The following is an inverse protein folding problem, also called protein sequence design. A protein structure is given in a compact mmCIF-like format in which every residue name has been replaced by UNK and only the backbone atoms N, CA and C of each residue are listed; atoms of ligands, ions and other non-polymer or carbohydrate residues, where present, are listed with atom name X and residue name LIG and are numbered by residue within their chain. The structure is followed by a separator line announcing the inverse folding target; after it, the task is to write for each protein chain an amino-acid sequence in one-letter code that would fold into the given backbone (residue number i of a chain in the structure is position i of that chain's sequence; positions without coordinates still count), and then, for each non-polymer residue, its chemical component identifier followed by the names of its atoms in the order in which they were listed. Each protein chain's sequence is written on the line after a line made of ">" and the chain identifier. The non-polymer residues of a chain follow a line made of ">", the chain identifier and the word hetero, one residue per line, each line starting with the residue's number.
data_IF_131978259212
#
_entry.id   IF_131978259212
#
_cell.length_a   1.000
_cell.length_b   1.000
_cell.length_c   1.000
_cell.angle_alpha   90.00
_cell.angle_beta   90.00
_cell.angle_gamma   90.00
#
_symmetry.space_group_name_H-M   'P 1'
#
loop_
_entity.id
_entity.type
_entity.pdbx_description
1 polymer ?
#
# COMPACT_ATOMS: atom_id res chain seq x y z
N UNK A 1 5.98 31.93 -26.13
CA UNK A 1 5.08 31.17 -25.60
C UNK A 1 5.17 29.91 -25.37
N UNK A 2 4.74 29.59 -24.22
CA UNK A 2 4.63 28.16 -23.43
C UNK A 2 3.15 27.22 -23.89
N UNK A 3 2.55 27.93 -24.80
CA UNK A 3 1.79 26.69 -25.74
C UNK A 3 2.41 26.01 -26.72
N UNK A 4 1.68 25.00 -27.78
CA UNK A 4 1.28 24.86 -28.77
C UNK A 4 -0.38 25.01 -29.01
N UNK A 5 -0.04 24.25 -30.68
CA UNK A 5 -1.24 24.62 -31.79
C UNK A 5 -2.64 23.50 -31.16
N UNK A 6 -1.61 22.49 -30.11
CA UNK A 6 -2.57 21.45 -29.97
C UNK A 6 -2.44 21.63 -28.52
N UNK A 7 -2.18 22.40 -27.69
CA UNK A 7 -3.00 22.08 -26.32
C UNK A 7 -2.08 23.84 -25.70
N UNK A 8 -2.99 24.33 -24.78
CA UNK A 8 -2.91 25.52 -24.46
C UNK A 8 -1.53 25.48 -23.21
N UNK A 9 -0.69 26.88 -22.94
CA UNK A 9 -0.24 27.27 -21.52
C UNK A 9 -0.80 26.79 -20.69
N UNK A 10 -2.28 27.01 -20.24
CA UNK A 10 -2.69 26.50 -18.96
C UNK A 10 -3.04 25.16 -18.54
N UNK A 11 -3.20 24.51 -19.84
CA UNK A 11 -3.13 23.05 -19.41
C UNK A 11 -2.15 22.58 -19.04
N UNK A 12 -1.12 22.75 -19.91
CA UNK A 12 0.67 22.23 -20.11
C UNK A 12 0.61 22.81 -18.51
N UNK A 13 0.49 23.80 -17.49
CA UNK A 13 0.89 24.10 -15.99
C UNK A 13 -0.04 23.07 -15.64
N UNK A 14 -1.20 23.04 -15.72
CA UNK A 14 -2.52 22.32 -15.23
C UNK A 14 -1.89 21.05 -14.90
N UNK A 15 -1.68 20.43 -16.10
CA UNK A 15 -0.78 18.97 -16.07
C UNK A 15 0.56 19.23 -15.46
N UNK A 16 1.41 19.99 -14.96
CA UNK A 16 3.11 20.12 -14.29
C UNK A 16 1.99 19.96 -12.80
N UNK A 17 1.37 20.41 -12.69
CA UNK A 17 0.63 21.20 -10.70
C UNK A 17 0.48 19.49 -10.60
N UNK A 18 -0.34 18.74 -11.15
CA UNK A 18 -0.62 17.23 -11.35
C UNK A 18 0.67 16.34 -11.46
N UNK A 19 1.72 16.31 -11.15
CA UNK A 19 2.74 15.68 -11.66
C UNK A 19 2.45 14.71 -12.57
N UNK A 20 1.91 15.10 -13.70
CA UNK A 20 1.60 14.30 -15.09
C UNK A 20 2.69 15.04 -16.19
N UNK A 21 3.00 14.12 -17.31
CA UNK A 21 3.59 14.26 -17.96
C UNK A 21 2.15 14.54 -19.74
N UNK A 22 2.63 15.46 -19.82
CA UNK A 22 1.83 16.07 -20.50
C UNK A 22 1.92 14.80 -22.36
N UNK A 23 0.26 14.41 -22.64
CA UNK A 23 0.14 13.60 -23.98
C UNK A 23 -0.74 14.23 -25.00
N UNK A 24 -0.32 14.07 -26.14
CA UNK A 24 -1.28 14.57 -27.21
C UNK A 24 -2.18 13.12 -28.40
N UNK A 25 -2.95 13.27 -28.07
CA UNK A 25 -3.60 11.58 -29.16
C UNK A 25 -4.19 12.34 -30.05
N UNK A 26 -4.34 11.34 -30.89
CA UNK A 26 -4.80 11.91 -32.14
C UNK A 26 -6.10 11.06 -32.19
N UNK A 27 -7.33 10.88 -32.72
CA UNK A 27 -8.21 9.88 -32.92
C UNK A 27 -8.27 9.63 -34.28
N UNK A 28 -8.46 8.29 -34.24
CA UNK A 28 -8.57 7.61 -35.79
C UNK A 28 -9.96 6.26 -35.45
N UNK A 29 -10.48 6.48 -36.57
CA UNK A 29 -11.48 5.74 -36.97
C UNK A 29 -11.27 4.68 -37.12
N UNK A 30 -11.51 3.26 -36.54
CA UNK A 30 -10.60 1.74 -37.03
C UNK A 30 -12.34 1.39 -37.98
N UNK A 31 -11.81 0.09 -38.56
CA UNK A 31 -12.60 -0.29 -39.48
C UNK A 31 -13.91 -0.48 -39.03
N UNK A 32 -14.36 -0.72 -37.89
CA UNK A 32 -15.85 -0.63 -37.06
C UNK A 32 -16.38 1.28 -36.94
N UNK A 33 -15.71 1.71 -37.28
CA UNK A 33 -16.25 3.34 -37.21
C UNK A 33 -16.01 3.62 -35.72
N UNK A 34 -15.27 2.66 -34.95
CA UNK A 34 -14.87 3.59 -33.29
C UNK A 34 -13.59 3.93 -33.85
N UNK A 35 -13.55 5.60 -32.47
CA UNK A 35 -12.69 5.96 -32.29
C UNK A 35 -11.90 5.84 -31.24
N UNK A 36 -10.72 5.66 -31.75
CA UNK A 36 -9.28 5.01 -31.05
C UNK A 36 -8.75 6.40 -30.75
N UNK A 37 -8.07 6.45 -29.73
CA UNK A 37 -7.45 7.22 -29.34
C UNK A 37 -5.42 6.81 -29.84
N UNK A 38 -4.91 7.04 -30.31
CA UNK A 38 -3.87 6.86 -30.43
C UNK A 38 -2.76 7.77 -30.04
N UNK A 39 -1.47 7.57 -29.46
CA UNK A 39 -0.54 9.15 -29.41
C UNK A 39 0.29 9.68 -30.33
N UNK A 40 0.43 10.43 -30.55
CA UNK A 40 1.19 11.28 -31.56
C UNK A 40 2.76 12.05 -31.09
N UNK A 41 3.21 11.02 -30.96
CA UNK A 41 4.90 10.99 -30.63
C UNK A 41 5.20 12.61 -30.78
N UNK A 42 5.43 13.57 -31.95
CA UNK A 42 6.12 14.07 -32.54
C UNK A 42 5.34 15.18 -31.36
N UNK A 43 3.83 15.57 -31.32
CA UNK A 43 3.15 16.26 -30.75
C UNK A 43 3.60 16.61 -29.26
N UNK A 44 3.33 15.01 -28.71
CA UNK A 44 3.63 14.96 -27.41
C UNK A 44 5.21 15.45 -27.18
N UNK A 45 5.79 15.71 -27.79
CA UNK A 45 7.61 15.58 -27.75
C UNK A 45 7.72 17.23 -27.51
N UNK A 46 6.69 17.65 -28.57
CA UNK A 46 6.94 19.42 -28.32
C UNK A 46 6.16 19.93 -27.24
N UNK A 47 5.12 19.53 -26.83
CA UNK A 47 3.70 19.78 -25.71
C UNK A 47 5.23 19.17 -24.60
N UNK A 48 5.74 18.34 -24.22
CA UNK A 48 6.84 18.15 -23.19
C UNK A 48 7.81 18.83 -23.10
N UNK A 49 8.44 19.67 -24.18
CA UNK A 49 9.49 20.07 -24.10
C UNK A 49 8.90 22.05 -23.33
N UNK A 50 7.72 22.02 -24.03
CA UNK A 50 7.20 23.32 -23.30
C UNK A 50 6.75 23.00 -22.37
N UNK A 51 6.52 22.00 -21.53
CA UNK A 51 6.23 21.36 -19.76
C UNK A 51 8.07 21.98 -19.25
N UNK A 52 8.90 21.50 -19.69
CA UNK A 52 10.27 21.70 -19.27
C UNK A 52 10.44 23.18 -19.19
N UNK A 53 10.17 24.18 -20.46
CA UNK A 53 10.75 25.32 -20.27
C UNK A 53 9.52 26.22 -18.80
N UNK A 54 8.17 25.76 -19.12
CA UNK A 54 7.43 26.22 -18.09
C UNK A 54 8.24 25.99 -16.18
N UNK A 55 8.33 24.88 -16.27
CA UNK A 55 9.12 24.62 -15.44
C UNK A 55 10.87 25.22 -14.69
N UNK A 56 11.48 25.75 -16.03
CA UNK A 56 12.75 26.22 -15.78
C UNK A 56 12.26 27.60 -15.69
N UNK A 57 11.43 28.17 -16.68
CA UNK A 57 11.13 29.59 -16.24
C UNK A 57 10.64 29.73 -14.83
N UNK A 58 9.92 28.90 -14.18
CA UNK A 58 9.06 29.07 -12.63
C UNK A 58 10.45 29.09 -11.88
N UNK A 59 11.11 27.86 -12.01
CA UNK A 59 12.56 28.34 -11.41
C UNK A 59 13.83 29.40 -11.47
N UNK A 60 13.72 29.79 -12.67
CA UNK A 60 14.41 31.34 -12.17
C UNK A 60 14.05 32.47 -12.25
N UNK A 61 12.20 32.53 -11.97
CA UNK A 61 11.23 33.85 -11.44
C UNK A 61 11.55 33.16 -9.72
N UNK A 62 11.89 32.48 -9.27
CA UNK A 62 11.65 32.06 -7.93
C UNK A 62 12.78 32.76 -7.55
N UNK A 63 14.64 32.04 -8.13
CA UNK A 63 15.60 32.49 -7.78
C UNK A 63 15.93 33.99 -7.99
N UNK A 64 15.56 34.51 -9.31
CA UNK A 64 16.18 36.04 -9.53
C UNK A 64 15.02 36.99 -8.63
N UNK A 65 14.64 36.84 -7.30
CA UNK A 65 14.24 38.15 -6.72
C UNK A 65 14.42 37.13 -5.20
N UNK A 66 15.69 38.14 -4.44
CA UNK A 66 15.66 37.71 -3.07
C UNK A 66 14.37 37.25 -2.16
N UNK A 67 14.15 38.41 -2.01
CA UNK A 67 12.75 38.64 -0.85
C UNK A 67 11.90 37.33 -1.26
N UNK A 68 11.62 37.03 -2.53
CA UNK A 68 10.04 35.84 -3.31
C UNK A 68 11.23 34.45 -2.97
N UNK A 69 12.34 34.34 -2.48
CA UNK A 69 13.59 33.42 -2.55
C UNK A 69 13.23 33.14 -1.06
N UNK A 70 13.30 34.51 -0.12
CA UNK A 70 13.15 33.97 1.09
C UNK A 70 11.92 33.93 1.69
N UNK A 71 11.05 34.43 1.30
CA UNK A 71 9.72 34.07 1.89
C UNK A 71 8.91 32.48 1.31
N UNK A 72 9.31 32.23 0.11
CA UNK A 72 8.91 30.80 -0.11
C UNK A 72 9.73 29.40 0.48
N UNK A 73 10.59 30.27 0.47
CA UNK A 73 12.17 28.98 1.44
C UNK A 73 11.43 28.88 2.68
N UNK A 74 11.31 29.79 3.08
CA UNK A 74 10.10 29.99 5.09
C UNK A 74 9.13 29.25 4.63
N UNK A 75 8.37 29.63 3.95
CA UNK A 75 6.92 28.92 3.92
C UNK A 75 7.19 27.59 4.01
N UNK A 76 8.10 26.75 2.74
CA UNK A 76 8.26 25.82 2.84
C UNK A 76 9.20 24.90 3.84
N UNK A 77 10.27 25.67 4.31
CA UNK A 77 10.86 25.11 5.81
C UNK A 77 9.28 24.68 6.84
N UNK A 78 8.93 25.99 6.84
CA UNK A 78 7.12 25.35 8.08
C UNK A 78 6.43 24.68 7.95
N UNK A 79 6.14 24.14 6.38
CA UNK A 79 5.11 23.11 5.93
C UNK A 79 5.49 21.89 5.61
N UNK A 80 6.91 21.89 5.49
CA UNK A 80 7.30 20.88 4.78
C UNK A 80 8.51 19.77 5.43
N UNK A 81 9.67 21.05 6.02
CA UNK A 81 10.89 20.80 6.75
C UNK A 81 10.63 20.81 8.13
N UNK A 82 9.79 21.20 8.92
CA UNK A 82 9.35 21.40 10.25
C UNK A 82 9.48 20.07 10.98
N UNK A 83 9.53 19.24 10.40
CA UNK A 83 9.20 17.91 11.09
C UNK A 83 10.53 17.31 10.80
N UNK A 84 11.13 16.87 12.32
CA UNK A 84 12.56 15.80 11.92
C UNK A 84 11.99 14.79 12.11
N UNK A 85 12.49 13.44 11.46
CA UNK A 85 12.01 11.93 11.58
C UNK A 85 12.76 11.83 12.96
N UNK A 86 11.99 10.87 12.86
CA UNK A 86 12.40 9.91 14.52
C UNK A 86 13.82 9.06 13.96
N UNK A 87 14.74 9.35 14.24
CA UNK A 87 15.80 7.98 14.23
C UNK A 87 16.01 7.21 15.09
N UNK A 88 16.39 6.09 14.68
CA UNK A 88 16.13 4.67 15.12
C UNK A 88 17.81 3.74 15.05
N UNK A 89 18.57 3.91 16.57
CA UNK A 89 19.50 2.95 16.95
C UNK A 89 19.49 1.66 17.49
N UNK A 90 19.69 0.93 16.60
CA UNK A 90 19.21 -0.60 16.85
C UNK A 90 20.95 -1.42 17.30
N UNK A 91 22.37 -0.11 17.86
CA UNK A 91 23.19 -0.62 18.20
C UNK A 91 22.96 -1.57 19.32
N UNK A 92 22.30 -1.35 20.16
CA UNK A 92 21.96 -1.89 21.95
C UNK A 92 21.31 -3.73 21.41
N UNK A 93 20.57 -3.98 20.94
CA UNK A 93 20.08 -4.55 20.52
C UNK A 93 21.02 -6.17 20.29
N UNK A 94 20.50 -7.40 21.42
CA UNK A 94 21.41 -7.90 21.02
C UNK A 94 20.05 -9.27 20.58
N UNK A 95 20.50 -10.11 19.70
CA UNK A 95 19.79 -10.94 18.69
C UNK A 95 19.84 -12.54 19.43
N UNK A 96 19.25 -12.45 20.41
CA UNK A 96 19.24 -13.94 20.89
C UNK A 96 19.08 -14.94 20.13
N UNK A 97 19.83 -16.32 20.17
CA UNK A 97 19.26 -17.20 19.51
C UNK A 97 19.65 -16.74 17.86
N UNK A 98 19.96 -16.01 17.44
CA UNK A 98 20.48 -15.68 16.51
C UNK A 98 21.64 -16.73 15.83
N UNK A 99 21.83 -17.02 14.56
CA UNK A 99 22.88 -17.95 13.90
C UNK A 99 24.54 -16.55 14.52
N UNK A 100 25.66 -17.65 14.91
CA UNK A 100 26.39 -16.48 15.40
C UNK A 100 27.50 -16.53 14.87
N UNK A 101 27.35 -17.01 13.19
CA UNK A 101 27.89 -16.89 12.27
C UNK A 101 27.40 -15.60 11.52
N UNK A 102 26.63 -15.22 11.77
CA UNK A 102 25.56 -13.51 10.93
C UNK A 102 25.94 -13.20 11.64
N UNK A 103 26.33 -11.40 11.38
CA UNK A 103 26.08 -10.29 11.42
C UNK A 103 25.45 -9.36 11.01
N UNK A 104 24.09 -9.01 11.95
CA UNK A 104 23.37 -7.65 11.15
C UNK A 104 24.41 -6.69 11.05
N UNK A 105 23.95 -5.49 9.64
CA UNK A 105 25.02 -4.58 9.78
C UNK A 105 23.59 -3.49 10.19
N UNK A 106 24.89 -2.73 10.57
CA UNK A 106 24.06 -1.15 10.96
C UNK A 106 22.81 -1.09 10.82
N UNK A 107 22.38 -0.50 9.23
CA UNK A 107 21.53 -0.42 8.92
C UNK A 107 19.99 -1.31 9.23
N UNK A 108 20.32 -2.76 8.92
CA UNK A 108 19.57 -4.31 9.55
C UNK A 108 18.97 -3.60 11.11
N UNK A 109 19.95 -3.74 11.92
CA UNK A 109 19.73 -3.39 13.53
C UNK A 109 19.27 -2.28 13.47
N UNK A 110 19.07 -0.89 12.91
CA UNK A 110 18.38 0.13 12.95
C UNK A 110 16.97 0.23 12.32
N UNK A 111 16.61 -1.05 10.92
CA UNK A 111 15.44 -1.40 10.63
C UNK A 111 14.87 -1.84 11.44
N UNK A 112 15.70 -2.86 12.08
CA UNK A 112 14.62 -3.76 13.53
C UNK A 112 14.45 -2.68 14.70
N UNK A 113 15.45 -1.91 14.99
CA UNK A 113 14.94 -0.42 16.18
C UNK A 113 13.88 -0.14 15.70
N UNK A 114 13.07 0.28 14.54
CA UNK A 114 12.56 1.09 14.10
C UNK A 114 10.85 0.28 14.14
N UNK A 115 10.94 -1.05 13.62
CA UNK A 115 9.83 -1.74 13.58
C UNK A 115 9.52 -2.22 15.78
N UNK A 116 10.62 -2.32 16.64
CA UNK A 116 10.35 -2.59 17.77
C UNK A 116 9.54 -1.61 18.28
N UNK A 117 10.09 0.08 18.16
CA UNK A 117 9.76 0.97 18.48
C UNK A 117 9.14 2.02 18.32
N UNK A 118 8.75 1.58 16.74
CA UNK A 118 8.08 3.10 15.71
C UNK A 118 7.04 2.45 15.39
N UNK A 119 6.30 1.00 15.78
CA UNK A 119 4.74 0.74 15.25
C UNK A 119 4.57 0.16 13.99
N UNK A 120 3.60 0.53 13.29
CA UNK A 120 3.81 0.22 11.36
C UNK A 120 4.93 1.40 10.66
N UNK A 121 5.71 -0.12 9.86
CA UNK A 121 6.91 0.41 9.44
C UNK A 121 7.10 0.19 8.03
N UNK A 122 7.26 0.77 7.26
CA UNK A 122 7.96 0.69 5.82
C UNK A 122 9.49 0.79 5.78
N UNK A 123 9.72 -0.66 5.24
CA UNK A 123 11.01 -0.91 4.87
C UNK A 123 11.51 -0.84 3.40
N UNK A 124 11.37 0.82 3.00
CA UNK A 124 11.62 1.29 1.96
C UNK A 124 13.43 1.08 1.30
N UNK A 125 14.16 0.09 1.86
CA UNK A 125 15.60 0.00 1.32
C UNK A 125 15.62 -0.79 -0.21
N UNK A 126 16.63 -0.42 -0.94
CA UNK A 126 17.31 -0.66 -1.92
C UNK A 126 16.98 -2.08 -1.95
N UNK A 127 17.13 -3.06 -3.15
CA UNK A 127 17.36 -4.02 -3.92
C UNK A 127 18.74 -4.78 -2.83
N UNK A 128 18.75 -5.97 -2.57
CA UNK A 128 19.75 -6.59 -1.99
C UNK A 128 20.49 -5.87 -0.58
N UNK A 129 19.42 -5.03 0.34
CA UNK A 129 20.04 -4.50 1.58
C UNK A 129 19.85 -5.24 2.53
N UNK A 130 19.04 -6.56 2.21
CA UNK A 130 18.57 -7.56 3.06
C UNK A 130 17.38 -7.62 4.28
N UNK A 131 16.44 -6.99 3.40
CA UNK A 131 14.91 -6.97 4.08
C UNK A 131 14.03 -8.19 4.72
N UNK A 132 14.93 -9.43 4.48
CA UNK A 132 14.47 -10.47 4.67
C UNK A 132 15.00 -10.37 5.69
N UNK A 133 16.47 -10.42 6.02
CA UNK A 133 16.92 -10.50 8.01
C UNK A 133 15.98 -9.49 8.57
N UNK A 134 16.01 -8.42 8.29
CA UNK A 134 15.73 -7.43 9.00
C UNK A 134 14.42 -7.83 9.75
N UNK A 135 13.88 -7.88 8.51
CA UNK A 135 12.25 -8.88 9.15
C UNK A 135 12.25 -9.97 10.48
N UNK A 136 12.69 -10.94 9.64
CA UNK A 136 13.17 -12.23 10.19
C UNK A 136 13.67 -11.39 11.61
N UNK A 137 14.26 -10.61 11.97
CA UNK A 137 14.82 -10.63 12.99
C UNK A 137 13.75 -9.93 14.04
N UNK A 138 13.28 -8.44 13.62
CA UNK A 138 12.10 -8.24 14.30
C UNK A 138 11.34 -9.13 14.73
N UNK A 139 10.86 -10.10 13.56
CA UNK A 139 10.06 -10.86 14.21
C UNK A 139 10.42 -11.64 15.68
N UNK A 140 11.19 -12.37 15.06
CA UNK A 140 12.09 -13.03 16.71
C UNK A 140 12.10 -11.92 18.02
N UNK A 141 13.02 -10.91 17.78
CA UNK A 141 12.61 -10.21 18.81
C UNK A 141 11.54 -9.36 19.19
N UNK A 142 10.71 -9.27 18.44
CA UNK A 142 9.20 -8.81 18.98
C UNK A 142 8.59 -9.82 19.65
N UNK A 143 8.52 -11.64 19.18
CA UNK A 143 8.53 -12.70 20.05
C UNK A 143 8.82 -13.13 21.58
N UNK A 144 10.93 -12.69 21.46
CA UNK A 144 11.43 -12.68 22.54
C UNK A 144 11.06 -11.89 23.68
N UNK A 145 10.42 -10.56 23.23
CA UNK A 145 9.94 -9.13 23.81
C UNK A 145 8.76 -9.64 24.75
N UNK A 146 8.03 -10.56 24.09
CA UNK A 146 6.35 -10.60 24.57
C UNK A 146 5.40 -9.97 23.76
N UNK A 147 5.69 -8.87 22.83
CA UNK A 147 5.11 -8.00 22.16
C UNK A 147 4.61 -8.94 20.65
N UNK A 148 4.72 -10.09 20.58
CA UNK A 148 3.96 -10.72 19.52
C UNK A 148 3.67 -12.23 19.69
N UNK A 149 2.85 -12.67 19.54
CA UNK A 149 2.39 -14.38 19.32
C UNK A 149 2.85 -14.82 18.71
N UNK A 150 2.30 -14.07 17.32
CA UNK A 150 2.67 -14.88 16.40
C UNK A 150 2.48 -14.11 14.73
N UNK A 151 3.61 -14.32 14.30
CA UNK A 151 4.08 -13.42 13.30
C UNK A 151 3.57 -14.25 11.79
N UNK A 152 3.07 -13.79 10.85
CA UNK A 152 2.52 -13.61 9.22
C UNK A 152 3.12 -13.60 8.55
N UNK A 153 4.52 -14.27 7.68
CA UNK A 153 5.28 -13.47 6.65
C UNK A 153 3.84 -13.92 5.48
N UNK A 154 3.60 -12.61 4.47
CA UNK A 154 3.17 -13.21 3.32
C UNK A 154 3.97 -12.22 2.12
N UNK A 155 4.48 -13.47 1.58
CA UNK A 155 5.54 -13.49 0.50
C UNK A 155 5.00 -13.64 -0.96
N UNK A 156 6.17 -13.14 -2.04
CA UNK A 156 5.74 -13.68 -3.72
C UNK A 156 5.68 -15.39 -3.62
N UNK A 157 4.64 -15.96 -3.57
CA UNK A 157 4.10 -17.18 -4.25
C UNK A 157 5.50 -18.16 -4.68
N UNK A 158 6.51 -17.59 -5.29
CA UNK A 158 7.82 -18.41 -5.53
C UNK A 158 8.87 -18.19 -4.63
N UNK A 159 8.56 -17.39 -3.80
CA UNK A 159 9.69 -17.26 -2.86
C UNK A 159 9.52 -18.05 -1.02
N UNK A 160 8.07 -18.33 -0.98
CA UNK A 160 8.24 -19.52 0.09
C UNK A 160 9.15 -20.00 0.48
N UNK A 161 9.36 -21.05 -0.10
CA UNK A 161 10.87 -21.87 0.45
C UNK A 161 11.91 -21.10 0.38
N UNK A 162 12.65 -20.37 -0.30
CA UNK A 162 13.57 -19.20 0.00
C UNK A 162 13.69 -18.69 1.67
N UNK A 163 12.16 -17.70 1.63
CA UNK A 163 11.87 -17.31 2.50
C UNK A 163 12.34 -18.27 4.26
N UNK A 164 11.88 -19.21 3.84
CA UNK A 164 11.99 -20.55 4.87
C UNK A 164 13.44 -21.02 5.18
N UNK A 165 14.03 -20.88 3.94
CA UNK A 165 15.44 -21.12 3.96
C UNK A 165 16.09 -19.81 5.23
N UNK A 166 16.28 -18.65 4.44
CA UNK A 166 16.63 -17.54 4.92
C UNK A 166 16.42 -17.52 6.48
N UNK A 167 15.16 -17.84 6.78
CA UNK A 167 14.90 -17.64 8.24
C UNK A 167 15.25 -18.67 9.14
N UNK A 168 15.71 -19.94 8.54
CA UNK A 168 15.92 -21.26 9.51
C UNK A 168 17.61 -20.86 9.59
N UNK A 169 17.99 -20.26 8.00
CA UNK A 169 19.41 -19.63 8.04
C UNK A 169 20.08 -18.65 9.27
N UNK A 170 19.21 -17.68 9.62
CA UNK A 170 19.36 -16.64 11.05
C UNK A 170 18.79 -17.06 12.09
N UNK A 171 18.20 -18.25 12.21
CA UNK A 171 17.33 -17.92 13.53
C UNK A 171 17.30 -20.02 13.47
N UNK A 172 18.53 -20.92 12.94
CA UNK A 172 18.07 -22.40 13.46
C UNK A 172 17.26 -23.29 14.15
N UNK A 173 16.96 -22.55 14.97
CA UNK A 173 16.12 -23.13 16.32
C UNK A 173 14.69 -22.82 16.24
N UNK A 174 13.87 -22.54 15.06
CA UNK A 174 12.93 -21.49 15.47
C UNK A 174 12.04 -22.49 14.42
N UNK A 175 10.72 -22.35 15.24
CA UNK A 175 9.71 -23.15 14.75
C UNK A 175 8.80 -22.73 13.57
N UNK A 176 8.88 -22.66 12.67
CA UNK A 176 8.00 -22.36 11.15
C UNK A 176 7.47 -23.27 10.77
N UNK A 177 5.78 -22.43 10.19
CA UNK A 177 5.41 -23.36 9.27
C UNK A 177 4.69 -23.05 8.08
N UNK A 178 5.41 -23.54 7.18
CA UNK A 178 5.43 -22.81 5.77
C UNK A 178 4.68 -23.47 4.85
N UNK A 179 3.82 -22.91 4.25
CA UNK A 179 2.43 -22.81 3.21
C UNK A 179 2.75 -23.37 2.01
N UNK A 180 2.62 -24.61 1.01
CA UNK A 180 2.57 -25.39 0.23
C UNK A 180 1.22 -24.68 -0.57
N UNK A 181 1.22 -24.79 -2.05
CA UNK A 181 0.18 -24.68 -2.84
C UNK A 181 -0.52 -25.72 -2.29
N UNK A 182 -0.33 -27.28 -2.29
CA UNK A 182 -1.55 -27.97 -1.64
C UNK A 182 -2.35 -28.12 -0.43
N UNK A 183 -1.87 -27.18 0.40
CA UNK A 183 -2.45 -26.32 1.74
C UNK A 183 -3.94 -26.03 0.97
N UNK A 184 -4.05 -24.69 0.28
CA UNK A 184 -4.89 -23.91 -0.36
C UNK A 184 -5.33 -24.24 -1.20
N UNK A 185 -5.48 -25.96 -1.24
CA UNK A 185 -6.57 -26.36 -2.25
C UNK A 185 -7.85 -26.46 -1.44
N UNK A 186 -9.11 -26.13 -1.86
CA UNK A 186 -10.26 -25.70 -1.19
C UNK A 186 -10.78 -26.92 -0.12
N UNK A 187 -10.05 -28.50 -0.42
CA UNK A 187 -10.37 -29.49 0.73
C UNK A 187 -9.53 -29.39 1.81
N UNK A 188 -8.14 -28.70 1.83
CA UNK A 188 -6.91 -28.84 2.79
C UNK A 188 -7.34 -27.36 3.63
N UNK A 189 -7.54 -26.12 2.91
CA UNK A 189 -7.16 -24.76 3.17
C UNK A 189 -8.19 -24.86 4.96
N UNK A 190 -9.05 -25.38 5.24
CA UNK A 190 -9.76 -25.13 6.60
C UNK A 190 -8.58 -25.87 7.64
N UNK A 191 -8.09 -27.20 6.87
CA UNK A 191 -7.21 -27.96 8.22
C UNK A 191 -5.86 -27.07 8.11
N UNK A 192 -5.49 -26.54 7.35
CA UNK A 192 -4.17 -25.65 7.36
C UNK A 192 -4.39 -24.19 8.66
N UNK A 193 -5.79 -23.73 7.67
CA UNK A 193 -5.74 -22.72 8.64
C UNK A 193 -5.98 -23.05 9.92
N UNK A 194 -6.29 -24.28 10.56
CA UNK A 194 -6.80 -24.94 11.93
C UNK A 194 -5.31 -24.95 12.33
N UNK A 195 -4.04 -25.52 11.69
CA UNK A 195 -2.69 -25.71 12.14
C UNK A 195 -2.49 -24.31 12.66
N UNK A 196 -2.46 -23.14 11.37
CA UNK A 196 -1.93 -21.48 11.93
C UNK A 196 -2.59 -21.33 13.37
N UNK A 197 -3.96 -21.53 13.58
CA UNK A 197 -4.94 -21.29 14.64
C UNK A 197 -4.32 -21.66 15.90
N UNK A 198 -4.18 -23.14 16.02
CA UNK A 198 -3.82 -24.21 17.33
C UNK A 198 -2.17 -24.31 17.41
N UNK A 199 -1.58 -24.04 16.35
CA UNK A 199 0.14 -24.46 16.36
C UNK A 199 0.84 -23.09 16.97
N UNK A 200 1.76 -23.20 17.90
CA UNK A 200 2.87 -22.57 18.56
C UNK A 200 3.80 -22.60 17.41
N UNK A 201 3.53 -21.62 16.43
CA UNK A 201 4.85 -21.33 15.69
C UNK A 201 5.35 -19.92 15.92
N UNK A 202 6.80 -19.76 15.81
CA UNK A 202 7.73 -18.59 15.55
C UNK A 202 7.00 -17.45 14.38
N UNK A 203 7.04 -18.16 13.46
CA UNK A 203 6.49 -17.51 12.40
C UNK A 203 5.41 -18.64 11.19
N UNK A 204 4.78 -17.85 10.30
CA UNK A 204 3.97 -18.59 9.32
C UNK A 204 4.49 -17.88 7.97
N UNK A 205 4.57 -18.52 7.28
CA UNK A 205 5.12 -18.12 5.91
C UNK A 205 3.89 -18.49 4.83
N UNK A 206 3.56 -17.67 4.40
CA UNK A 206 2.72 -17.79 3.10
C UNK A 206 2.37 -17.26 1.78
N UNK A 207 2.14 -17.33 0.62
CA UNK A 207 2.26 -16.75 -0.66
C UNK A 207 1.59 -15.72 -0.94
N UNK A 208 1.43 -14.56 -1.56
CA UNK A 208 0.18 -13.46 -1.57
C UNK A 208 -1.06 -13.99 -1.68
N UNK A 209 -1.10 -15.27 -2.93
CA UNK A 209 -2.54 -15.65 -3.37
C UNK A 209 -3.13 -16.72 -2.70
N UNK A 210 -2.22 -17.20 -1.54
CA UNK A 210 -2.66 -17.95 -0.44
C UNK A 210 -3.51 -17.16 0.40
N UNK A 211 -3.07 -15.56 0.83
CA UNK A 211 -3.27 -14.72 2.18
C UNK A 211 -4.59 -14.08 1.72
N UNK A 212 -4.83 -13.80 0.17
CA UNK A 212 -6.23 -13.84 -0.46
C UNK A 212 -7.08 -14.25 -0.14
N UNK A 213 -7.02 -15.88 -0.05
CA UNK A 213 -8.19 -16.93 0.03
C UNK A 213 -8.53 -17.16 1.80
N UNK A 214 -7.90 -16.18 2.51
CA UNK A 214 -8.06 -16.14 3.94
C UNK A 214 -9.03 -15.47 4.11
N UNK A 215 -10.36 -15.35 4.78
CA UNK A 215 -11.51 -14.37 4.43
C UNK A 215 -10.91 -13.91 6.11
N UNK A 216 -11.77 -12.59 6.52
CA UNK A 216 -12.22 -11.74 7.22
C UNK A 216 -13.41 -12.36 7.72
N UNK A 217 -13.67 -12.26 9.01
CA UNK A 217 -15.24 -12.40 9.23
C UNK A 217 -16.24 -11.32 8.34
N UNK A 218 -17.58 -12.10 8.19
CA UNK A 218 -18.81 -11.36 7.58
C UNK A 218 -19.01 -9.93 8.67
N UNK A 219 -19.07 -9.91 9.80
CA UNK A 219 -19.32 -8.90 10.43
C UNK A 219 -18.35 -7.82 10.17
N UNK A 220 -17.07 -8.32 10.44
CA UNK A 220 -16.04 -7.06 10.15
C UNK A 220 -16.40 -6.42 8.34
N UNK A 221 -16.41 -7.58 7.51
CA UNK A 221 -16.40 -6.99 6.25
C UNK A 221 -17.64 -5.92 6.31
N UNK A 222 -18.53 -6.38 6.93
CA UNK A 222 -19.77 -5.71 6.39
C UNK A 222 -20.01 -4.14 7.34
N UNK A 223 -19.41 -4.14 8.41
CA UNK A 223 -19.21 -2.96 9.17
C UNK A 223 -18.31 -2.22 8.01
N UNK A 224 -17.50 -2.16 7.69
CA UNK A 224 -16.30 -1.48 6.65
C UNK A 224 -16.91 -1.40 5.87
N UNK A 225 -17.76 -2.04 4.80
CA UNK A 225 -18.09 -1.68 3.56
C UNK A 225 -19.34 -0.59 4.12
N UNK A 226 -20.39 -0.54 5.30
CA UNK A 226 -21.52 0.42 5.61
C UNK A 226 -20.40 1.77 5.86
N UNK A 227 -19.23 1.51 6.69
CA UNK A 227 -18.33 2.85 7.07
C UNK A 227 -18.25 3.38 5.42
N UNK A 228 -17.73 2.43 4.31
CA UNK A 228 -17.09 2.88 3.42
C UNK A 228 -18.51 3.88 2.50
N UNK A 229 -19.87 3.46 2.57
CA UNK A 229 -21.31 3.70 2.25
C UNK A 229 -21.02 4.97 2.99
N UNK A 230 -20.87 5.57 4.36
CA UNK A 230 -21.42 6.31 5.19
C UNK A 230 -20.31 7.74 4.78
N UNK A 231 -19.29 7.57 4.81
CA UNK A 231 -17.83 8.32 4.12
C UNK A 231 -18.39 8.74 2.81
N UNK A 232 -18.76 8.13 1.70
CA UNK A 232 -19.49 8.09 0.27
C UNK A 232 -20.32 9.50 0.16
N UNK A 233 -21.41 9.05 1.08
CA UNK A 233 -22.86 9.95 1.34
C UNK A 233 -22.40 10.68 1.96
N UNK A 234 -21.75 11.01 2.86
CA UNK A 234 -21.18 12.97 3.41
C UNK A 234 -20.60 13.23 1.97
N UNK A 235 -19.63 12.91 1.78
CA UNK A 235 -18.87 13.36 0.84
C UNK A 235 -19.61 13.67 -0.39
N UNK A 236 -20.84 12.95 -0.77
CA UNK A 236 -21.66 13.31 -2.20
C UNK A 236 -22.26 14.35 -1.56
N UNK A 237 -22.91 14.57 -0.45
CA UNK A 237 -23.95 16.17 0.64
C UNK A 237 -22.83 17.11 0.20
N UNK A 238 -21.84 17.38 0.68
CA UNK A 238 -20.45 18.02 1.23
C UNK A 238 -20.24 19.11 -0.07
N UNK A 239 -19.91 17.91 -1.41
CA UNK A 239 -19.94 18.39 -2.88
C UNK A 239 -20.84 19.30 -3.53
N UNK A 240 -22.34 18.81 -3.00
CA UNK A 240 -23.61 19.23 -3.30
C UNK A 240 -23.78 20.49 -2.98
N UNK A 241 -23.47 20.34 -1.46
CA UNK A 241 -23.84 21.67 -0.77
C UNK A 241 -22.45 22.94 -1.11
N UNK A 242 -21.39 22.24 -1.66
CA UNK A 242 -20.47 23.18 -2.30
C UNK A 242 -19.99 23.71 -3.84
N UNK A 243 -21.79 23.14 -4.33
CA UNK A 243 -21.99 23.58 -5.57
C UNK A 243 -20.46 22.75 -6.29
N UNK A 244 -20.27 21.29 -6.09
CA UNK A 244 -19.08 20.81 -6.50
C UNK A 244 -19.06 20.19 -7.80
N UNK A 245 -18.43 20.01 -8.49
CA UNK A 245 -18.42 20.01 -10.25
C UNK A 245 -19.13 18.30 -10.29
N UNK A 246 -20.42 18.45 -10.97
CA UNK A 246 -20.89 17.71 -11.29
C UNK A 246 -20.41 15.79 -11.48
N UNK A 247 -19.39 16.10 -12.43
CA UNK A 247 -18.51 14.92 -12.38
C UNK A 247 -18.12 14.13 -11.90
N UNK A 248 -17.69 14.82 -10.32
CA UNK A 248 -17.32 14.42 -9.16
C UNK A 248 -18.32 14.04 -8.66
N UNK A 249 -19.45 14.44 -8.61
CA UNK A 249 -20.77 13.60 -7.62
C UNK A 249 -21.12 12.43 -8.29
N UNK A 250 -21.43 12.51 -9.99
CA UNK A 250 -21.26 11.11 -10.63
C UNK A 250 -20.56 9.87 -10.17
N UNK A 251 -18.95 10.74 -9.91
CA UNK A 251 -18.38 9.47 -9.50
C UNK A 251 -18.33 8.78 -8.42
N UNK A 252 -18.46 10.03 -7.06
CA UNK A 252 -18.79 9.54 -5.83
C UNK A 252 -19.86 8.14 -5.83
N UNK A 253 -21.26 8.46 -6.95
CA UNK A 253 -22.41 8.24 -6.83
C UNK A 253 -22.16 6.29 -7.71
N UNK A 254 -21.36 6.67 -7.99
CA UNK A 254 -21.50 5.51 -8.78
C UNK A 254 -20.21 4.62 -7.87
N UNK A 255 -19.41 4.85 -7.25
CA UNK A 255 -18.78 4.22 -6.14
C UNK A 255 -19.67 4.05 -5.00
N UNK A 256 -20.69 4.51 -4.45
CA UNK A 256 -21.11 4.29 -3.45
C UNK A 256 -22.40 2.82 -4.19
N UNK A 257 -22.97 3.27 -5.37
CA UNK A 257 -23.30 1.99 -6.21
C UNK A 257 -22.48 0.61 -6.05
N UNK A 258 -21.45 0.90 -6.37
CA UNK A 258 -20.55 -0.24 -6.49
C UNK A 258 -20.30 -1.27 -4.91
N UNK A 259 -19.90 -0.13 -4.03
CA UNK A 259 -19.61 -0.64 -2.78
C UNK A 259 -21.31 -1.00 -2.08
N UNK A 260 -22.31 -0.48 -2.61
CA UNK A 260 -23.74 -0.79 -2.15
C UNK A 260 -23.95 -2.40 -2.27
N UNK A 261 -23.40 -2.65 -3.71
CA UNK A 261 -23.86 -3.72 -4.45
C UNK A 261 -22.79 -5.29 -3.89
N UNK A 262 -21.68 -4.64 -3.35
CA UNK A 262 -20.61 -5.31 -2.72
C UNK A 262 -21.19 -5.79 -1.10
N UNK A 263 -21.45 -5.25 -0.67
CA UNK A 263 -22.52 -5.13 0.60
C UNK A 263 -23.65 -6.08 0.62
N UNK A 264 -24.81 -6.15 -0.70
CA UNK A 264 -25.71 -7.01 -0.92
C UNK A 264 -25.28 -8.35 -1.01
N UNK A 265 -23.95 -8.76 -2.35
CA UNK A 265 -23.14 -10.37 -2.28
C UNK A 265 -22.73 -10.49 -1.09
N UNK A 266 -22.27 -9.66 -0.37
CA UNK A 266 -21.99 -10.61 1.01
C UNK A 266 -22.49 -10.79 2.06
N UNK A 267 -24.09 -10.18 1.78
CA UNK A 267 -25.43 -10.57 2.94
C UNK A 267 -25.62 -11.92 2.50
N UNK A 268 -25.59 -11.97 0.73
CA UNK A 268 -26.19 -13.75 0.10
C UNK A 268 -25.66 -14.63 0.52
N UNK A 269 -23.87 -14.32 0.83
CA UNK A 269 -22.80 -15.42 0.81
C UNK A 269 -23.01 -15.92 2.43
N UNK A 270 -23.64 -15.13 3.04
CA UNK A 270 -23.40 -15.33 4.68
C UNK A 270 -23.88 -16.65 5.00
N UNK A 271 -24.24 -17.33 4.27
CA UNK A 271 -25.67 -18.81 4.50
C UNK A 271 -24.69 -20.36 3.86
N UNK A 272 -23.28 -19.77 3.91
CA UNK A 272 -22.59 -21.16 3.26
C UNK A 272 -20.99 -21.24 3.62
N UNK A 273 -20.31 -20.50 4.58
CA UNK A 273 -19.03 -20.61 4.64
C UNK A 273 -18.67 -20.60 6.19
N UNK A 274 -18.46 -22.05 6.20
CA UNK A 274 -17.47 -22.62 7.52
C UNK A 274 -16.46 -22.51 7.11
N UNK A 275 -15.85 -21.56 7.22
CA UNK A 275 -14.24 -20.94 6.64
C UNK A 275 -14.07 -20.44 8.12
N UNK A 276 -12.79 -21.06 8.08
CA UNK A 276 -11.49 -20.42 9.39
C UNK A 276 -11.26 -18.76 8.42
N UNK A 277 -11.73 -17.99 9.48
CA UNK A 277 -11.51 -16.08 9.22
C UNK A 277 -9.92 -15.72 10.03
N UNK A 278 -9.81 -14.86 9.35
CA UNK A 278 -8.30 -14.07 9.56
C UNK A 278 -7.62 -14.03 10.91
N UNK A 279 -9.01 -13.85 11.51
CA UNK A 279 -9.41 -13.82 13.29
C UNK A 279 -8.82 -14.52 13.97
N UNK A 280 -9.78 -15.70 13.49
CA UNK A 280 -9.28 -17.03 14.16
C UNK A 280 -7.95 -17.65 13.79
N UNK A 281 -6.74 -17.20 12.93
CA UNK A 281 -5.73 -17.31 12.91
C UNK A 281 -4.84 -17.48 14.44
N UNK A 282 -5.36 -16.00 15.32
CA UNK A 282 -4.47 -15.92 16.09
C UNK A 282 -2.79 -14.78 15.42
N UNK A 283 -2.85 -14.43 14.67
CA UNK A 283 -1.87 -13.90 14.28
C UNK A 283 -1.83 -12.28 14.65
N UNK A 284 -0.74 -12.12 15.24
CA UNK A 284 -0.87 -10.24 16.02
C UNK A 284 0.31 -9.83 15.22
N UNK A 285 1.19 -9.95 13.66
CA UNK A 285 2.04 -9.17 13.26
C UNK A 285 1.87 -9.88 12.42
N UNK A 286 1.89 -9.03 11.08
CA UNK A 286 2.26 -8.86 9.66
C UNK A 286 3.69 -8.53 9.21
N UNK A 287 4.26 -9.29 8.21
CA UNK A 287 5.52 -8.80 7.61
C UNK A 287 5.15 -9.36 6.13
N UNK A 288 5.28 -8.24 5.42
CA UNK A 288 4.61 -8.03 3.55
C UNK A 288 5.75 -8.10 3.15
N UNK A 289 6.13 -8.98 2.01
CA UNK A 289 7.04 -8.73 0.87
C UNK A 289 6.24 -8.01 -0.04
N UNK A 290 7.47 -7.15 -0.56
CA UNK A 290 6.83 -6.67 -2.36
C UNK A 290 5.41 -6.14 -2.07
N UNK A 291 5.13 -5.13 -1.18
CA UNK A 291 3.81 -5.04 -0.68
C UNK A 291 3.36 -3.88 -2.07
N UNK A 292 4.01 -3.40 -2.38
CA UNK A 292 3.92 -2.83 -3.90
C UNK A 292 2.41 -3.78 -4.75
N UNK A 293 2.67 -4.68 -4.54
CA UNK A 293 1.13 -5.34 -5.08
C UNK A 293 0.39 -5.03 -4.74
N UNK A 294 0.12 -4.29 -3.57
CA UNK A 294 -1.21 -3.80 -2.78
C UNK A 294 -1.58 -2.19 -2.97
N UNK A 295 -0.97 -1.67 -4.15
CA UNK A 295 -0.75 -0.47 -4.02
C UNK A 295 -2.33 0.31 -4.65
N UNK A 296 -3.16 -0.54 -5.07
CA UNK A 296 -4.54 0.03 -5.80
C UNK A 296 -5.44 -0.16 -4.32
N UNK A 297 -5.38 0.34 -3.48
CA UNK A 297 -6.48 0.72 -2.08
C UNK A 297 -7.12 2.14 -2.83
N UNK A 298 -8.53 1.54 -2.73
CA UNK A 298 -9.42 3.16 -2.59
C UNK A 298 -9.32 4.21 -1.64
N UNK A 299 -9.27 5.17 -2.16
CA UNK A 299 -9.07 6.48 -1.41
C UNK A 299 -9.70 7.29 -1.96
N UNK A 300 -10.79 7.64 -1.19
CA UNK A 300 -11.81 8.74 -1.54
C UNK A 300 -10.90 10.48 -1.20
N UNK A 301 -10.52 11.08 -1.85
CA UNK A 301 -9.80 12.09 -2.34
C UNK A 301 -10.23 13.25 -2.90
N UNK A 302 -10.66 14.39 -2.80
CA UNK A 302 -10.84 15.68 -3.64
C UNK A 302 -9.84 16.15 -4.46
N UNK A 303 -8.71 15.55 -4.42
CA UNK A 303 -7.44 15.26 -5.67
C UNK A 303 -7.85 14.87 -6.24
N UNK A 304 -7.48 15.79 -7.89
CA UNK A 304 -8.01 14.95 -8.82
C UNK A 304 -6.69 14.76 -10.19
N UNK A 305 -6.78 13.76 -10.93
CA UNK A 305 -5.68 13.69 -11.98
C UNK A 305 -4.47 13.76 -11.61
N UNK A 306 -4.20 13.54 -9.93
CA UNK A 306 -2.98 13.98 -9.77
C UNK A 306 -1.95 12.42 -10.02
N UNK A 307 -0.57 12.40 -10.31
CA UNK A 307 0.13 11.51 -10.60
C UNK A 307 0.39 10.73 -9.26
N UNK A 308 0.49 9.37 -9.04
CA UNK A 308 0.62 8.32 -8.28
C UNK A 308 -0.31 8.19 -7.65
N UNK A 309 -1.32 8.72 -7.58
CA UNK A 309 -2.42 8.65 -6.54
C UNK A 309 -3.98 7.99 -7.53
N UNK A 310 -4.20 6.35 -7.65
CA UNK A 310 -4.55 5.90 -8.13
C UNK A 310 -6.34 5.83 -7.64
N UNK A 311 -7.35 6.41 -8.36
CA UNK A 311 -8.53 5.87 -8.23
C UNK A 311 -8.83 4.46 -8.67
N UNK A 312 -8.45 3.81 -8.73
CA UNK A 312 -9.06 2.22 -9.00
C UNK A 312 -8.82 1.68 -7.94
N UNK A 313 -9.83 0.52 -7.48
CA UNK A 313 -9.68 -0.51 -6.71
C UNK A 313 -9.16 -1.58 -7.08
N UNK A 314 -8.67 -2.28 -6.15
CA UNK A 314 -8.26 -3.58 -6.48
C UNK A 314 -8.76 -4.60 -5.01
N UNK A 315 -9.55 -5.73 -5.17
CA UNK A 315 -9.94 -6.82 -4.12
C UNK A 315 -8.72 -6.46 -3.43
N UNK A 316 -7.78 -7.66 -3.76
CA UNK A 316 -6.40 -7.61 -2.89
C UNK A 316 -6.16 -6.76 -1.84
N UNK A 317 -6.06 -5.29 -2.35
CA UNK A 317 -6.04 -4.20 -1.85
C UNK A 317 -6.50 -3.78 -0.60
N UNK A 318 -8.36 -4.02 -0.67
CA UNK A 318 -8.93 -3.91 0.23
C UNK A 318 -9.12 -5.11 1.23
N UNK A 319 -8.43 -6.14 1.03
CA UNK A 319 -8.79 -7.56 1.74
C UNK A 319 -7.57 -6.54 2.79
N UNK A 320 -6.21 -6.74 2.51
CA UNK A 320 -4.91 -6.85 2.73
C UNK A 320 -5.70 -5.31 3.99
N UNK A 321 -5.92 -4.29 3.57
CA UNK A 321 -6.40 -2.76 4.54
C UNK A 321 -6.95 -3.64 5.91
N UNK A 322 -8.05 -4.23 5.38
CA UNK A 322 -9.28 -4.47 6.31
C UNK A 322 -8.82 -5.74 7.28
N UNK A 323 -7.66 -6.22 6.83
CA UNK A 323 -6.56 -7.29 7.89
C UNK A 323 -5.47 -6.36 8.62
N UNK A 324 -4.74 -5.21 8.43
CA UNK A 324 -4.41 -4.45 8.82
C UNK A 324 -4.92 -3.50 10.04
N UNK A 325 -6.44 -3.18 9.73
CA UNK A 325 -7.21 -2.27 10.77
C UNK A 325 -7.44 -3.54 11.53
N UNK A 326 -7.69 -4.34 11.44
CA UNK A 326 -8.06 -5.60 12.29
C UNK A 326 -6.78 -5.60 13.47
N UNK A 327 -5.26 -6.05 13.06
CA UNK A 327 -4.10 -6.34 13.78
C UNK A 327 -3.92 -4.32 14.19
N UNK A 328 -4.17 -3.30 13.93
CA UNK A 328 -4.60 -2.34 14.63
C UNK A 328 -4.91 -2.21 15.40
N UNK A 329 -5.79 -2.42 15.59
CA UNK A 329 -6.94 -2.77 16.82
C UNK A 329 -6.54 -3.55 17.70
N UNK A 330 -6.31 -5.20 17.88
CA UNK A 330 -5.92 -5.72 18.48
C UNK A 330 -4.65 -5.64 19.22
N UNK A 331 -3.69 -4.96 18.25
CA UNK A 331 -2.07 -4.55 18.64
C UNK A 331 -1.86 -2.69 19.45
N UNK A 332 -2.81 -1.94 18.76
CA UNK A 332 -2.56 -0.67 19.47
C UNK A 332 -2.22 -0.27 18.62
N UNK A 333 -2.41 -0.75 17.32
CA UNK A 333 -1.04 0.16 15.91
C UNK A 333 0.19 -0.26 15.69
N UNK A 334 0.45 -1.26 16.02
CA UNK A 334 1.73 -2.17 16.10
C UNK A 334 1.38 -3.56 14.87
N UNK A 335 0.38 -3.94 14.59
CA UNK A 335 0.34 -5.12 13.99
C UNK A 335 1.47 -5.46 12.73
#
# INVERSE_FOLDING_TARGET
>A
TYGTSRINAYKIIEETLNLKDVRIFDYIEDDEGKRKAVLNKKETAIAQAKQELIKQGFQDWVWADPERREKLTRLYNEKFNSIRPREYDGSHIIFSGMNPEITLREHQRNAVAHILYGGNTLLAHAVGAGKTFEMVAASQELKRLGLCNKSLFVVPNHLTEQWAAEYLQLYPSANILVATKKDFETKNRKRFCGRIATGDYDAVIIGHSQFEKIPMSIERQRAILEQQIEELTRGIAELKANRGERFSIKQLERSKKSVTQKLAKLNDQSRKDDVVTFEELGVDRLFIDESHYYKNLYLYTKMRNVGGIAQTEAQKSSDLFMKCRYLDEITGGRG
#
